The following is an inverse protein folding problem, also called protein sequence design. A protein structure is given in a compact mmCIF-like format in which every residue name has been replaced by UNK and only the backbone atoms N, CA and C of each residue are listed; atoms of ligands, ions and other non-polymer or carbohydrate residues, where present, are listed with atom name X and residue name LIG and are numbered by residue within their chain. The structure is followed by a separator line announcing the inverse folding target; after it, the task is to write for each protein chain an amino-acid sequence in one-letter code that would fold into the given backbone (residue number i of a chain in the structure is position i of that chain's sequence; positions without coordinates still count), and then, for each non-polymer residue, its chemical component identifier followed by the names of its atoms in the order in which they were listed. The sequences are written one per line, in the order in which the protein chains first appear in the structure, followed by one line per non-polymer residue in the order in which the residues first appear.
data_IF_897235009172
#
_entry.id   IF_897235009172
#
_cell.length_a   1.000
_cell.length_b   1.000
_cell.length_c   1.000
_cell.angle_alpha   90.00
_cell.angle_beta   90.00
_cell.angle_gamma   90.00
#
_symmetry.space_group_name_H-M   'P 1'
#
loop_
_entity.id
_entity.type
_entity.pdbx_description
1 polymer ?
#
# COMPACT_ATOMS: atom_id res chain seq x y z
N UNK A 1 -27.27 22.87 13.30
CA UNK A 1 -27.13 21.38 12.27
C UNK A 1 -27.51 21.17 11.11
N UNK A 2 -27.82 22.08 10.46
CA UNK A 2 -28.39 22.07 8.74
C UNK A 2 -27.09 22.56 8.15
N UNK A 3 -25.77 23.00 9.21
CA UNK A 3 -24.10 23.01 7.88
C UNK A 3 -23.80 21.94 7.79
N UNK A 4 -23.66 20.82 9.10
CA UNK A 4 -23.11 20.02 9.33
C UNK A 4 -23.65 18.67 8.17
N UNK A 5 -25.25 18.61 8.30
CA UNK A 5 -25.48 17.83 7.47
C UNK A 5 -25.38 18.45 5.78
N UNK A 6 -25.30 19.50 5.14
CA UNK A 6 -24.88 19.82 4.40
C UNK A 6 -23.47 19.77 3.56
N UNK A 7 -22.71 19.59 4.72
CA UNK A 7 -20.98 19.37 4.36
C UNK A 7 -21.33 18.08 4.28
N UNK A 8 -21.78 17.04 5.09
CA UNK A 8 -21.89 15.50 5.37
C UNK A 8 -22.77 14.68 3.48
N UNK A 9 -23.70 16.05 2.97
CA UNK A 9 -24.03 15.90 1.70
C UNK A 9 -23.20 16.24 0.69
N UNK A 10 -22.14 16.86 0.62
CA UNK A 10 -20.79 17.61 -0.44
C UNK A 10 -20.22 16.65 -0.29
N UNK A 11 -19.53 16.35 1.60
CA UNK A 11 -18.89 14.87 0.88
C UNK A 11 -19.48 14.03 0.32
N UNK A 12 -20.70 13.46 0.67
CA UNK A 12 -21.06 12.34 0.15
C UNK A 12 -21.36 12.44 -1.32
N UNK A 13 -21.57 13.31 -2.04
CA UNK A 13 -21.74 13.55 -3.31
C UNK A 13 -20.30 13.46 -3.92
N UNK A 14 -19.15 13.76 -2.98
CA UNK A 14 -18.19 13.69 -3.61
C UNK A 14 -17.51 11.94 -3.68
N UNK A 15 -18.13 11.34 -2.65
CA UNK A 15 -17.96 9.78 -2.52
C UNK A 15 -18.41 8.91 -3.66
N UNK A 16 -20.06 9.80 -4.35
CA UNK A 16 -20.36 9.41 -5.16
C UNK A 16 -19.60 9.76 -6.78
N UNK A 17 -18.67 10.06 -6.84
CA UNK A 17 -17.51 10.18 -8.05
C UNK A 17 -16.88 9.07 -8.32
N UNK A 18 -16.93 8.58 -9.45
CA UNK A 18 -15.99 7.02 -9.80
C UNK A 18 -14.69 7.84 -9.16
N UNK A 19 -13.96 8.74 -9.15
CA UNK A 19 -12.41 8.91 -8.35
C UNK A 19 -12.54 8.76 -7.25
N UNK A 20 -13.54 8.54 -6.13
CA UNK A 20 -13.68 7.82 -4.97
C UNK A 20 -13.92 6.40 -5.08
N UNK A 21 -14.35 5.73 -5.51
CA UNK A 21 -14.08 4.66 -5.56
C UNK A 21 -12.73 3.81 -6.33
N UNK A 22 -12.14 4.78 -7.06
CA UNK A 22 -10.59 4.14 -7.52
C UNK A 22 -9.66 4.74 -6.44
N UNK A 23 -9.92 5.73 -5.40
CA UNK A 23 -8.85 5.59 -4.64
C UNK A 23 -9.18 4.67 -3.46
N UNK A 24 -10.10 4.10 -3.46
CA UNK A 24 -10.82 3.12 -2.35
C UNK A 24 -10.48 1.66 -2.50
N UNK A 25 -10.19 1.72 -3.54
CA UNK A 25 -9.99 0.28 -4.52
C UNK A 25 -8.52 0.48 -4.10
N UNK A 26 -7.88 1.75 -4.37
CA UNK A 26 -6.21 1.43 -4.44
C UNK A 26 -5.54 1.19 -2.78
N UNK A 27 -6.43 1.94 -1.96
CA UNK A 27 -6.22 1.73 -0.54
C UNK A 27 -6.54 0.66 0.07
N UNK A 28 -7.43 -0.08 -0.57
CA UNK A 28 -7.89 -1.70 -0.58
C UNK A 28 -6.90 -2.61 -0.91
N UNK A 29 -6.30 -2.36 -2.27
CA UNK A 29 -5.23 -3.00 -2.51
C UNK A 29 -4.00 -2.95 -1.73
N UNK A 30 -3.57 -1.81 -1.09
CA UNK A 30 -2.29 -2.15 -0.70
C UNK A 30 -2.70 -2.42 0.72
N UNK A 31 -3.82 -1.80 1.22
CA UNK A 31 -4.01 -2.62 2.32
C UNK A 31 -4.39 -4.38 2.66
N UNK A 32 -4.39 -4.91 1.42
CA UNK A 32 -4.11 -6.53 1.24
C UNK A 32 -3.26 -6.91 1.00
N UNK A 33 -2.21 -6.01 0.18
CA UNK A 33 -0.76 -6.37 0.16
C UNK A 33 0.01 -6.14 1.19
N UNK A 34 -0.18 -4.97 1.95
CA UNK A 34 0.06 -4.80 3.37
C UNK A 34 -0.21 -6.29 4.18
N UNK A 35 -1.60 -6.33 4.52
CA UNK A 35 -1.98 -7.79 5.35
C UNK A 35 -1.29 -9.24 4.68
N UNK A 36 -1.19 -9.05 3.74
CA UNK A 36 -0.36 -10.72 3.02
C UNK A 36 0.77 -9.84 3.33
N UNK A 37 1.96 -9.56 3.67
CA UNK A 37 3.46 -9.20 3.78
C UNK A 37 3.56 -9.04 5.20
N UNK A 38 2.47 -8.57 5.86
CA UNK A 38 2.45 -8.57 7.33
C UNK A 38 2.02 -10.13 7.84
N UNK A 39 1.11 -10.96 7.85
CA UNK A 39 0.74 -12.20 7.74
C UNK A 39 2.05 -12.97 7.38
N UNK A 40 2.40 -12.97 6.82
CA UNK A 40 4.17 -13.94 6.75
C UNK A 40 4.66 -13.31 7.40
N UNK A 41 5.37 -11.89 7.38
CA UNK A 41 6.32 -11.84 8.44
C UNK A 41 6.00 -12.21 9.99
N UNK A 42 4.98 -11.96 10.56
CA UNK A 42 4.61 -12.69 11.71
C UNK A 42 4.71 -14.18 11.55
N UNK A 43 4.66 -14.70 10.89
CA UNK A 43 5.42 -16.07 10.54
C UNK A 43 6.88 -16.35 10.67
N UNK A 44 7.47 -16.04 10.52
CA UNK A 44 9.30 -15.78 10.43
C UNK A 44 9.54 -14.93 11.24
N UNK A 45 8.81 -14.10 12.60
CA UNK A 45 9.44 -13.76 13.57
C UNK A 45 9.71 -14.46 14.39
N UNK A 46 10.82 -13.98 15.11
CA UNK A 46 11.72 -14.54 15.84
C UNK A 46 11.31 -14.33 17.23
N UNK A 47 10.26 -13.32 17.76
CA UNK A 47 9.56 -13.37 19.34
C UNK A 47 8.49 -14.63 18.91
N UNK A 48 7.82 -14.28 18.16
CA UNK A 48 6.44 -15.06 18.05
C UNK A 48 6.81 -16.87 17.60
N UNK A 49 7.34 -17.26 17.22
CA UNK A 49 8.18 -18.63 17.67
C UNK A 49 9.10 -18.74 19.24
N UNK A 50 9.73 -17.89 19.44
CA UNK A 50 10.16 -17.82 20.82
C UNK A 50 9.12 -18.14 21.78
N UNK A 51 8.17 -17.70 21.57
CA UNK A 51 6.88 -17.63 22.63
C UNK A 51 6.17 -19.14 21.62
N UNK A 52 6.59 -20.13 21.24
CA UNK A 52 5.69 -21.19 20.30
C UNK A 52 4.55 -21.14 20.36
N UNK A 53 4.10 -19.69 20.03
CA UNK A 53 2.61 -19.67 19.31
C UNK A 53 2.12 -19.77 17.71
N UNK A 54 3.45 -19.90 17.18
CA UNK A 54 3.77 -20.32 15.94
C UNK A 54 4.74 -21.33 15.20
N UNK A 55 4.15 -21.87 14.97
CA UNK A 55 5.00 -23.80 14.34
C UNK A 55 5.33 -23.11 12.85
N UNK A 56 6.48 -22.05 13.09
CA UNK A 56 6.89 -21.62 11.61
C UNK A 56 7.79 -22.55 10.91
N UNK A 57 8.16 -23.70 10.06
CA UNK A 57 8.88 -24.22 9.31
C UNK A 57 10.16 -23.75 9.01
N UNK A 58 10.10 -22.18 9.32
CA UNK A 58 11.06 -21.20 8.40
C UNK A 58 12.77 -21.15 8.71
N UNK A 59 13.35 -21.33 7.56
CA UNK A 59 14.52 -21.04 8.14
C UNK A 59 15.53 -19.57 9.00
N UNK A 60 16.33 -19.78 10.07
CA UNK A 60 16.59 -18.67 11.17
C UNK A 60 17.21 -17.72 10.02
N UNK A 61 16.48 -16.51 10.27
CA UNK A 61 16.85 -15.47 9.68
C UNK A 61 18.28 -14.40 9.96
N UNK A 62 18.88 -14.22 9.25
CA UNK A 62 20.09 -13.57 9.35
C UNK A 62 20.05 -11.93 9.65
N UNK A 63 20.27 -11.27 10.05
CA UNK A 63 20.41 -10.03 10.84
C UNK A 63 20.17 -8.94 9.83
N UNK A 64 21.07 -9.25 8.77
CA UNK A 64 20.76 -8.56 7.41
C UNK A 64 19.56 -8.81 6.63
N UNK A 65 18.90 -10.23 6.92
CA UNK A 65 17.56 -10.21 5.89
C UNK A 65 16.25 -9.33 6.32
N UNK A 66 16.56 -9.55 8.17
CA UNK A 66 15.46 -8.41 9.22
C UNK A 66 15.71 -7.12 8.70
N UNK A 67 16.95 -6.73 8.23
CA UNK A 67 16.86 -5.13 7.97
C UNK A 67 16.57 -4.66 6.69
N UNK A 68 16.88 -6.13 5.67
CA UNK A 68 16.49 -5.67 4.00
C UNK A 68 14.74 -5.31 4.04
N UNK A 69 14.11 -6.48 4.91
CA UNK A 69 12.75 -6.52 5.25
C UNK A 69 12.26 -5.58 6.06
N UNK A 70 12.79 -5.02 6.95
CA UNK A 70 12.17 -3.43 7.26
C UNK A 70 12.32 -2.67 6.52
N UNK A 71 13.67 -2.84 6.03
CA UNK A 71 13.36 -1.20 4.97
C UNK A 71 12.74 -1.54 3.78
N UNK A 72 12.49 -2.68 3.16
CA UNK A 72 11.22 -2.79 2.21
C UNK A 72 9.95 -2.50 2.41
N UNK A 73 9.53 -3.04 3.61
CA UNK A 73 8.23 -2.63 4.45
C UNK A 73 8.10 -0.41 4.34
N UNK A 74 9.15 -0.28 4.59
CA UNK A 74 9.35 1.38 4.73
C UNK A 74 9.24 1.71 2.90
N UNK A 75 10.29 1.29 2.26
CA UNK A 75 9.94 1.71 0.82
C UNK A 75 8.33 1.16 0.31
N UNK A 76 7.90 0.06 1.04
CA UNK A 76 6.37 -0.19 0.52
C UNK A 76 5.85 1.21 0.90
N UNK A 77 5.70 1.40 2.03
CA UNK A 77 4.69 2.52 3.20
C UNK A 77 4.97 3.98 1.99
N UNK A 78 5.86 4.29 2.04
CA UNK A 78 5.90 5.44 0.88
C UNK A 78 6.05 5.32 -0.36
N UNK A 79 6.14 3.97 -1.41
CA UNK A 79 5.63 4.16 -2.76
C UNK A 79 3.90 4.38 -2.59
N UNK A 80 3.47 3.32 -1.58
CA UNK A 80 2.12 3.58 -1.75
C UNK A 80 1.39 4.77 -1.29
N UNK A 81 2.12 5.57 -0.56
CA UNK A 81 1.47 6.97 0.00
C UNK A 81 2.01 7.72 -1.14
N UNK A 82 2.80 7.75 -1.89
CA UNK A 82 3.00 8.38 -3.08
C UNK A 82 2.14 7.97 -4.41
N UNK A 83 2.34 7.22 -4.52
CA UNK A 83 0.80 6.61 -5.37
C UNK A 83 -0.81 7.23 -4.92
N UNK A 84 -1.24 7.08 -3.92
CA UNK A 84 -2.49 7.42 -3.21
C UNK A 84 -2.43 9.20 -3.66
N UNK A 85 -0.92 10.21 -3.25
CA UNK A 85 -0.83 11.42 -3.48
C UNK A 85 -1.07 11.63 -5.05
N UNK A 86 -0.14 11.18 -5.96
CA UNK A 86 -0.55 11.30 -7.20
C UNK A 86 -1.72 10.78 -7.57
N UNK A 87 -2.55 10.05 -7.61
CA UNK A 87 -3.53 9.64 -7.70
C UNK A 87 -4.64 11.03 -7.31
N UNK A 88 -4.67 11.67 -5.63
CA UNK A 88 -5.30 12.82 -5.70
C UNK A 88 -4.74 14.00 -6.43
N UNK A 89 -3.43 13.97 -6.76
CA UNK A 89 -3.29 15.08 -7.65
C UNK A 89 -3.66 15.03 -9.16
N UNK A 90 -3.71 13.99 -9.60
CA UNK A 90 -4.41 13.93 -11.14
C UNK A 90 -5.88 14.42 -11.19
N UNK A 91 -6.77 14.35 -10.05
CA UNK A 91 -7.74 14.53 -9.86
C UNK A 91 -8.70 15.85 -9.53
N UNK A 92 -7.26 16.46 -8.94
CA UNK A 92 -7.33 18.23 -8.78
C UNK A 92 -6.61 18.74 -9.82
N UNK A 93 -5.68 18.71 -10.72
CA UNK A 93 -5.59 18.41 -12.15
C UNK A 93 -7.01 18.65 -12.81
N UNK A 94 -7.02 17.46 -13.46
CA UNK A 94 -8.75 17.05 -13.97
C UNK A 94 -9.49 18.28 -13.66
N UNK A 95 -9.89 18.30 -12.66
CA UNK A 95 -10.93 19.18 -12.04
C UNK A 95 -10.60 20.81 -13.04
N UNK A 96 -8.52 21.38 -12.93
CA UNK A 96 -8.55 22.37 -13.25
C UNK A 96 -8.55 22.33 -14.97
N UNK A 97 -8.76 21.29 -15.44
CA UNK A 97 -8.20 21.26 -17.17
C UNK A 97 -7.17 21.30 -17.74
N UNK A 98 -5.83 20.82 -16.41
CA UNK A 98 -4.77 21.18 -16.66
C UNK A 98 -4.00 19.62 -17.54
N UNK A 99 -4.71 19.74 -18.59
CA UNK A 99 -4.22 18.05 -18.99
C UNK A 99 -3.16 17.60 -19.27
N UNK A 100 -2.17 18.50 -19.16
CA UNK A 100 -0.48 18.12 -19.24
C UNK A 100 -0.16 17.67 -17.74
N UNK A 101 -0.29 18.14 -16.81
CA UNK A 101 -0.31 17.82 -15.05
C UNK A 101 -1.04 16.45 -14.66
N UNK A 102 -1.94 16.92 -15.56
CA UNK A 102 -2.83 15.06 -15.08
C UNK A 102 -1.82 14.29 -15.84
N UNK A 103 -1.77 14.39 -17.10
CA UNK A 103 -1.16 12.86 -18.07
C UNK A 103 0.51 12.80 -17.31
N UNK A 104 1.04 13.81 -16.03
CA UNK A 104 2.33 13.64 -15.68
C UNK A 104 2.03 12.67 -14.70
N UNK A 105 0.91 13.47 -13.42
CA UNK A 105 0.54 12.45 -12.44
C UNK A 105 0.07 10.94 -12.42
N UNK A 106 -0.71 10.59 -13.65
CA UNK A 106 -0.66 9.24 -13.68
C UNK A 106 0.51 8.57 -14.51
N UNK A 107 1.52 9.30 -14.95
CA UNK A 107 2.72 8.10 -15.21
C UNK A 107 3.77 8.07 -14.16
N UNK A 108 3.55 9.07 -13.11
CA UNK A 108 4.15 8.95 -11.73
C UNK A 108 3.37 7.95 -10.80
N UNK A 109 1.90 7.93 -10.97
CA UNK A 109 1.39 7.29 -10.21
C UNK A 109 1.49 5.69 -10.37
N UNK A 110 1.48 5.36 -11.99
CA UNK A 110 1.83 4.01 -11.97
C UNK A 110 3.46 3.70 -11.86
N UNK A 111 4.36 4.96 -12.03
CA UNK A 111 5.98 4.27 -11.57
C UNK A 111 6.01 3.33 -10.11
N UNK A 112 5.15 4.57 -9.45
CA UNK A 112 5.08 3.97 -8.03
C UNK A 112 4.12 2.68 -7.67
N UNK A 113 3.16 2.99 -8.17
CA UNK A 113 2.05 1.37 -7.86
C UNK A 113 2.96 0.52 -8.30
N UNK A 114 3.66 0.34 -9.76
CA UNK A 114 4.64 -0.85 -10.21
C UNK A 114 5.74 -0.77 -9.06
N UNK A 115 6.53 -0.22 -8.52
CA UNK A 115 7.50 0.02 -7.63
C UNK A 115 6.83 -0.79 -6.47
N UNK A 116 5.67 -0.76 -5.81
CA UNK A 116 5.09 -0.95 -4.55
C UNK A 116 5.00 -2.55 -5.10
N UNK A 117 4.24 -3.04 -6.20
CA UNK A 117 3.75 -4.01 -6.17
C UNK A 117 5.20 -4.84 -6.33
N UNK A 118 6.18 -4.26 -7.38
CA UNK A 118 7.73 -5.33 -7.60
C UNK A 118 8.23 -5.32 -5.90
N UNK A 119 7.95 -4.74 -4.82
CA UNK A 119 8.44 -4.33 -3.04
C UNK A 119 8.00 -6.06 -2.85
N UNK A 120 6.87 -6.11 -2.45
CA UNK A 120 5.63 -6.67 -2.19
C UNK A 120 5.77 -8.26 -2.80
N UNK A 121 5.91 -8.48 -4.12
CA UNK A 121 6.01 -9.56 -4.83
C UNK A 121 7.32 -10.41 -4.43
N UNK A 122 8.78 -9.56 -4.19
CA UNK A 122 9.47 -10.22 -3.95
C UNK A 122 9.42 -10.58 -2.33
N UNK A 123 8.77 -9.74 -1.76
CA UNK A 123 9.09 -9.69 -0.25
C UNK A 123 8.11 -11.46 -0.36
N UNK A 124 6.87 -11.42 -0.81
CA UNK A 124 6.27 -12.89 -0.98
C UNK A 124 7.39 -14.07 -1.44
N UNK A 125 7.94 -13.88 -2.65
CA UNK A 125 8.74 -14.96 -3.02
C UNK A 125 9.99 -15.03 -2.39
N UNK A 126 10.14 -13.93 -1.48
CA UNK A 126 11.33 -14.34 -0.72
C UNK A 126 10.71 -15.21 0.43
N UNK A 127 9.31 -14.95 1.08
CA UNK A 127 8.87 -15.90 2.08
C UNK A 127 8.69 -17.06 1.78
N UNK A 128 7.86 -17.34 0.67
CA UNK A 128 7.58 -18.42 -0.36
C UNK A 128 9.17 -19.26 0.22
N UNK A 129 10.23 -18.80 -0.64
CA UNK A 129 10.98 -19.82 -0.83
C UNK A 129 12.40 -20.08 0.68
N UNK A 130 11.77 -18.96 1.79
CA UNK A 130 12.90 -19.50 3.06
C UNK A 130 11.76 -20.05 3.88
N UNK A 131 10.66 -20.53 4.02
CA UNK A 131 9.32 -20.44 4.69
C UNK A 131 8.21 -21.84 3.64
N UNK A 132 9.13 -23.24 4.07
CA UNK A 132 8.00 -24.09 3.74
C UNK A 132 7.11 -24.89 4.07
#
# INVERSE_FOLDING_TARGET
MKWIIDDIKRGWAQLQRWQTWLTIFLIAGFAVLAYLVASYAFKTDSVLSYLRLTNGHCRTMSNGLIIAMFTGMIFFMLTAMLTIGEAQRYFQSQQRRAYRDAAQAIKWGIFWACCAICIAVAALVFFKANCY
#
